data_IF_528001843169
#
_entry.id   IF_528001843169
#
_cell.length_a   1.000
_cell.length_b   1.000
_cell.length_c   1.000
_cell.angle_alpha   90.00
_cell.angle_beta   90.00
_cell.angle_gamma   90.00
#
_symmetry.space_group_name_H-M   'P 1'
#
loop_
_entity.id
_entity.type
_entity.pdbx_description
1 polymer ?
#
# COMPACT_ATOMS: atom_id res chain seq x y z
N UNK A 1 20.01 7.14 -5.97
CA UNK A 1 19.27 6.76 -7.23
C UNK A 1 17.66 7.07 -6.43
N UNK A 2 17.42 5.89 -5.68
CA UNK A 2 15.73 6.25 -4.69
C UNK A 2 15.27 7.65 -4.97
N UNK A 3 16.07 8.56 -4.49
CA UNK A 3 15.56 10.30 -3.97
C UNK A 3 15.20 10.77 -5.60
N UNK A 4 16.13 10.46 -6.61
CA UNK A 4 15.52 11.10 -7.87
C UNK A 4 13.97 10.23 -8.02
N UNK A 5 14.18 9.24 -7.94
CA UNK A 5 12.82 8.41 -8.50
C UNK A 5 11.68 8.96 -7.45
N UNK A 6 11.61 9.56 -6.14
CA UNK A 6 10.68 9.73 -5.17
C UNK A 6 10.00 11.59 -6.25
N UNK A 7 11.08 12.30 -6.21
CA UNK A 7 10.97 13.56 -7.02
C UNK A 7 9.98 13.27 -7.96
N UNK A 8 10.67 12.66 -8.83
CA UNK A 8 10.03 11.88 -10.17
C UNK A 8 8.58 11.49 -10.12
N UNK A 9 8.60 10.86 -9.11
CA UNK A 9 7.15 10.62 -8.68
C UNK A 9 6.18 11.58 -7.96
N UNK A 10 6.58 12.28 -7.08
CA UNK A 10 6.40 13.70 -6.48
C UNK A 10 5.69 14.58 -8.20
N UNK A 11 6.56 14.89 -8.81
CA UNK A 11 6.06 15.81 -10.20
C UNK A 11 5.31 15.29 -11.23
N UNK A 12 5.34 13.80 -11.35
CA UNK A 12 4.65 12.91 -11.97
C UNK A 12 3.41 12.83 -12.00
N UNK A 13 2.62 13.13 -11.07
CA UNK A 13 1.48 13.00 -10.87
C UNK A 13 1.31 12.21 -9.29
N UNK A 14 2.51 11.73 -8.84
CA UNK A 14 2.25 10.96 -7.27
C UNK A 14 1.58 11.84 -6.02
N UNK A 15 1.81 12.97 -6.16
CA UNK A 15 0.92 14.29 -5.48
C UNK A 15 -0.53 13.74 -5.28
N UNK A 16 -1.11 13.81 -6.34
CA UNK A 16 -2.62 13.44 -6.82
C UNK A 16 -2.98 12.01 -5.96
N UNK A 17 -1.97 10.70 -6.29
CA UNK A 17 -2.66 9.48 -5.57
C UNK A 17 -1.82 9.67 -3.83
N UNK A 18 -1.11 10.34 -3.87
CA UNK A 18 -0.84 10.68 -2.14
C UNK A 18 -2.15 11.49 -1.66
N UNK A 19 -2.70 12.22 -2.12
CA UNK A 19 -3.82 13.36 -1.81
C UNK A 19 -5.15 12.34 -2.00
N UNK A 20 -5.22 11.47 -2.58
CA UNK A 20 -6.57 10.31 -2.50
C UNK A 20 -6.58 9.45 -1.71
N UNK A 21 -5.14 8.59 -0.86
CA UNK A 21 -5.37 7.94 0.22
C UNK A 21 -5.59 9.30 1.48
N UNK A 22 -4.87 10.50 1.43
CA UNK A 22 -4.78 11.43 2.02
C UNK A 22 -6.38 11.46 2.98
N UNK A 23 -7.24 11.82 1.40
CA UNK A 23 -8.33 12.06 1.93
C UNK A 23 -9.73 10.97 2.53
N UNK A 24 -8.89 9.64 1.71
CA UNK A 24 -9.44 8.04 2.31
C UNK A 24 -9.29 8.25 4.05
N UNK A 25 -7.93 8.32 3.99
CA UNK A 25 -7.51 8.71 5.29
C UNK A 25 -8.71 9.36 6.59
N UNK A 26 -8.69 10.38 6.24
CA UNK A 26 -9.65 11.49 6.59
C UNK A 26 -11.06 11.38 6.59
N UNK A 27 -11.48 10.48 5.65
CA UNK A 27 -13.10 9.70 5.13
C UNK A 27 -12.83 9.11 6.61
N UNK A 28 -12.06 8.13 6.37
CA UNK A 28 -11.90 6.69 7.40
C UNK A 28 -11.68 6.93 9.29
N UNK A 29 -11.54 8.19 9.47
CA UNK A 29 -11.62 8.84 10.52
C UNK A 29 -12.57 9.16 10.89
N UNK A 30 -13.52 10.49 9.78
CA UNK A 30 -14.34 10.71 10.51
C UNK A 30 -15.98 9.96 10.18
N UNK A 31 -15.55 8.29 9.92
CA UNK A 31 -16.82 7.66 9.92
C UNK A 31 -16.64 6.13 10.84
N UNK A 32 -16.01 6.63 11.98
CA UNK A 32 -15.65 6.18 13.35
C UNK A 32 -15.71 4.33 13.18
N UNK A 33 -16.69 3.77 12.35
CA UNK A 33 -16.53 2.17 12.31
C UNK A 33 -15.28 1.99 11.47
N UNK A 34 -14.89 3.33 10.61
CA UNK A 34 -13.81 2.51 9.80
C UNK A 34 -12.21 2.56 10.58
N UNK A 35 -12.38 3.18 11.97
CA UNK A 35 -11.08 3.64 12.95
C UNK A 35 -10.05 2.71 12.73
N UNK A 36 -10.22 1.60 12.71
CA UNK A 36 -8.97 0.43 12.46
C UNK A 36 -8.38 0.32 10.77
N UNK A 37 -8.82 1.04 9.75
CA UNK A 37 -8.97 0.87 8.09
C UNK A 37 -7.83 2.49 8.37
N UNK A 38 -7.85 3.51 9.44
CA UNK A 38 -7.30 4.48 9.43
C UNK A 38 -5.75 4.14 9.23
N UNK A 39 -5.61 3.32 9.81
CA UNK A 39 -4.10 3.51 10.50
C UNK A 39 -2.95 2.43 8.70
N UNK A 40 -4.03 1.47 8.04
CA UNK A 40 -3.57 0.86 6.73
C UNK A 40 -3.63 2.18 5.87
N UNK A 41 -4.69 2.62 5.64
CA UNK A 41 -4.70 4.13 4.93
C UNK A 41 -3.41 4.88 4.76
N UNK A 42 -2.87 5.27 6.23
CA UNK A 42 -1.99 6.34 6.82
C UNK A 42 -0.62 5.18 5.97
N UNK A 43 -0.21 3.95 6.29
CA UNK A 43 0.59 3.55 5.72
C UNK A 43 1.01 3.38 4.53
N UNK A 44 0.02 3.29 3.39
CA UNK A 44 -0.40 3.32 2.19
C UNK A 44 -0.14 5.37 1.59
N UNK A 45 -0.70 5.97 2.24
CA UNK A 45 -0.22 7.65 2.00
C UNK A 45 1.22 7.28 1.93
N UNK A 46 1.91 6.79 3.17
CA UNK A 46 3.40 7.02 2.51
C UNK A 46 4.26 6.11 1.44
N UNK A 47 3.38 5.38 1.35
CA UNK A 47 4.30 4.34 0.42
C UNK A 47 3.69 4.93 -0.78
N UNK A 48 2.61 5.77 -1.20
CA UNK A 48 2.00 6.92 -2.31
C UNK A 48 3.38 7.51 -2.18
N UNK A 49 3.61 8.32 -1.05
CA UNK A 49 4.70 9.63 -1.55
C UNK A 49 6.01 8.80 -1.72
N UNK A 50 6.10 7.99 -0.85
CA UNK A 50 7.92 7.69 -1.16
C UNK A 50 7.64 5.90 -1.82
N UNK A 51 7.63 6.07 -2.63
CA UNK A 51 7.63 4.07 -3.28
C UNK A 51 8.62 3.52 -3.52
N UNK A 52 9.99 4.68 -3.40
CA UNK A 52 10.88 3.99 -3.61
C UNK A 52 11.99 4.07 -2.67
N UNK A 53 12.08 2.54 -2.25
CA UNK A 53 12.96 2.07 -0.83
C UNK A 53 12.06 2.05 0.17
N UNK A 54 10.84 1.69 -0.43
CA UNK A 54 9.66 1.00 0.57
C UNK A 54 8.44 -0.18 0.12
N UNK A 55 8.47 -0.80 0.91
CA UNK A 55 7.85 -1.94 0.04
C UNK A 55 6.43 -2.43 1.54
N UNK A 56 5.51 -2.67 0.88
CA UNK A 56 4.27 -3.21 1.68
C UNK A 56 3.69 -4.54 1.95
N UNK A 57 4.36 -5.20 3.17
CA UNK A 57 4.64 -6.09 3.63
C UNK A 57 3.40 -6.61 4.30
N UNK A 58 2.52 -8.18 4.20
CA UNK A 58 1.82 -8.51 4.84
C UNK A 58 1.99 -8.63 6.43
N UNK A 59 1.52 -8.57 7.64
CA UNK A 59 1.61 -8.06 9.41
C UNK A 59 2.01 -9.76 9.58
N UNK A 60 1.68 -10.70 9.14
CA UNK A 60 1.82 -12.08 8.65
C UNK A 60 3.47 -12.41 8.82
N UNK A 61 3.66 -11.84 7.49
CA UNK A 61 4.92 -12.15 6.85
C UNK A 61 5.88 -11.46 7.87
N UNK A 62 5.69 -10.53 8.69
CA UNK A 62 6.84 -9.76 9.22
C UNK A 62 6.71 -10.36 10.86
N UNK A 63 5.73 -10.59 11.35
CA UNK A 63 5.83 -11.05 12.57
C UNK A 63 4.73 -12.43 12.92
N UNK A 64 5.27 -13.53 12.26
CA UNK A 64 4.63 -14.60 12.35
C UNK A 64 3.86 -15.57 13.16
N UNK A 65 4.76 -15.09 14.61
CA UNK A 65 4.48 -15.64 15.92
C UNK A 65 3.13 -15.04 16.73
N UNK A 66 2.89 -13.90 16.42
CA UNK A 66 1.40 -13.29 16.93
C UNK A 66 0.35 -13.24 16.20
N UNK A 67 0.18 -14.29 15.09
CA UNK A 67 -1.35 -14.71 14.45
C UNK A 67 -2.05 -15.27 15.33
N UNK A 68 -3.34 -14.46 15.43
CA UNK A 68 -4.34 -14.44 15.87
C UNK A 68 -5.62 -14.92 14.69
N UNK A 69 -5.83 -15.90 15.22
CA UNK A 69 -7.19 -16.30 13.86
C UNK A 69 -8.23 -15.11 13.72
N UNK A 70 -8.43 -14.62 14.80
CA UNK A 70 -9.53 -13.71 14.89
C UNK A 70 -9.53 -12.24 14.52
N UNK A 71 -8.37 -11.95 14.59
CA UNK A 71 -7.66 -11.02 14.22
C UNK A 71 -7.30 -10.73 12.26
N UNK A 72 -6.82 -11.51 12.12
CA UNK A 72 -7.30 -12.27 10.44
C UNK A 72 -8.53 -11.93 9.80
N UNK A 73 -9.89 -13.02 10.60
CA UNK A 73 -10.55 -13.21 10.50
C UNK A 73 -11.84 -11.44 10.13
N UNK A 74 -11.47 -10.57 11.53
CA UNK A 74 -12.42 -9.49 11.05
C UNK A 74 -11.42 -8.67 9.96
N UNK A 75 -10.33 -8.56 9.97
CA UNK A 75 -9.34 -8.08 8.84
C UNK A 75 -10.04 -8.09 7.31
N UNK A 76 -9.98 -9.50 6.98
CA UNK A 76 -10.72 -9.85 5.86
C UNK A 76 -11.97 -9.35 6.17
N UNK A 77 -13.02 -9.35 6.84
CA UNK A 77 -14.64 -8.93 6.46
C UNK A 77 -14.15 -7.13 6.51
N UNK A 78 -13.25 -6.48 6.79
CA UNK A 78 -12.50 -5.15 6.81
C UNK A 78 -12.74 -5.09 5.67
N UNK A 79 -11.57 -5.57 5.11
CA UNK A 79 -11.14 -5.71 3.36
C UNK A 79 -12.14 -5.97 2.60
N UNK A 80 -13.59 -6.56 3.00
CA UNK A 80 -14.35 -6.41 1.61
C UNK A 80 -15.21 -5.53 1.81
N UNK A 81 -15.66 -5.26 2.87
CA UNK A 81 -16.41 -3.35 2.75
C UNK A 81 -15.72 -2.45 2.61
N UNK A 82 -14.31 -2.27 2.62
CA UNK A 82 -13.29 -1.70 2.04
C UNK A 82 -13.61 -1.28 0.85
N UNK A 83 -13.45 -2.88 0.25
CA UNK A 83 -13.20 -3.10 -1.05
C UNK A 83 -14.44 -2.50 -1.78
N UNK A 84 -15.87 -2.63 -1.35
CA UNK A 84 -17.23 -2.59 -1.75
C UNK A 84 -17.27 -0.58 -1.73
N UNK A 85 -16.85 -0.19 -0.85
CA UNK A 85 -17.67 1.33 -1.09
C UNK A 85 -16.28 2.26 -1.23
N UNK A 86 -14.89 1.81 -0.96
CA UNK A 86 -13.42 3.04 -1.50
C UNK A 86 -12.54 2.25 -2.58
N UNK A 87 -11.97 1.19 -2.32
CA UNK A 87 -11.12 -0.28 -2.43
C UNK A 87 -10.70 -0.13 -3.82
N UNK A 88 -12.01 -0.25 -4.91
CA UNK A 88 -12.10 -0.08 -6.10
C UNK A 88 -12.10 1.16 -7.04
N UNK A 89 -12.67 2.07 -6.40
CA UNK A 89 -12.36 3.74 -6.79
C UNK A 89 -10.84 3.90 -6.82
N UNK A 90 -9.75 3.84 -5.55
CA UNK A 90 -8.56 4.33 -5.45
C UNK A 90 -7.56 3.34 -6.43
N UNK A 91 -8.08 2.29 -6.55
CA UNK A 91 -7.75 1.16 -7.43
C UNK A 91 -7.45 1.88 -9.32
N UNK A 92 -8.73 1.97 -9.52
CA UNK A 92 -8.70 2.54 -10.47
C UNK A 92 -7.94 4.01 -10.86
N UNK A 93 -7.83 4.65 -9.87
CA UNK A 93 -7.28 5.94 -9.88
C UNK A 93 -6.05 6.24 -10.07
N UNK A 94 -5.23 5.20 -9.14
CA UNK A 94 -3.87 4.55 -9.66
C UNK A 94 -3.32 3.69 -11.19
N UNK A 95 -4.24 2.91 -11.24
CA UNK A 95 -4.36 2.42 -13.14
C UNK A 95 -3.86 3.88 -13.84
N UNK A 96 -5.41 4.40 -13.65
CA UNK A 96 -5.25 5.77 -14.70
C UNK A 96 -4.25 6.34 -14.74
N UNK A 97 -4.09 6.88 -13.70
CA UNK A 97 -2.28 8.17 -13.05
C UNK A 97 -1.46 6.72 -13.58
N UNK A 98 -0.75 5.54 -13.59
CA UNK A 98 -0.02 5.07 -13.93
C UNK A 98 -0.25 4.46 -14.97
N UNK A 99 -1.01 4.87 -15.91
CA UNK A 99 -0.80 4.73 -17.51
C UNK A 99 -0.88 6.07 -17.60
N UNK A 100 -1.59 7.30 -17.49
CA UNK A 100 -1.04 8.32 -17.41
C UNK A 100 0.72 8.72 -17.66
N UNK A 101 1.20 8.05 -16.40
CA UNK A 101 2.60 8.42 -16.31
C UNK A 101 3.57 7.50 -17.63
N UNK A 102 2.84 6.06 -17.72
CA UNK A 102 3.78 5.15 -18.68
C UNK A 102 3.90 5.82 -20.10
N UNK A 103 2.87 6.61 -20.24
CA UNK A 103 3.04 7.45 -21.76
C UNK A 103 3.94 8.78 -21.62
N UNK A 104 4.86 8.74 -20.61
CA UNK A 104 5.64 9.94 -20.74
C UNK A 104 6.78 9.26 -21.12
N UNK A 105 7.39 7.87 -21.30
CA UNK A 105 8.63 7.13 -21.09
C UNK A 105 9.29 7.14 -19.97
N UNK A 106 9.45 8.69 -19.55
CA UNK A 106 10.48 9.22 -17.96
C UNK A 106 9.64 8.05 -17.10
N UNK A 107 8.27 8.68 -17.02
CA UNK A 107 7.24 8.20 -16.32
C UNK A 107 7.13 6.57 -16.13
N UNK A 108 7.47 5.57 -16.76
CA UNK A 108 7.28 4.12 -17.00
C UNK A 108 7.79 3.80 -15.20
N UNK A 109 9.21 4.17 -14.66
CA UNK A 109 9.21 3.47 -13.36
C UNK A 109 8.41 4.16 -12.16
N UNK A 110 7.46 4.96 -12.74
CA UNK A 110 6.73 5.72 -11.59
C UNK A 110 5.17 4.97 -11.90
N UNK A 111 5.03 4.75 -12.98
CA UNK A 111 3.75 4.04 -13.42
C UNK A 111 3.68 2.62 -12.78
N UNK A 112 4.80 2.00 -13.10
CA UNK A 112 5.06 0.83 -12.32
C UNK A 112 4.37 0.14 -10.74
N UNK A 113 5.30 1.78 -10.22
CA UNK A 113 4.84 1.84 -8.58
C UNK A 113 3.58 2.22 -8.37
N UNK A 114 2.87 3.00 -9.60
CA UNK A 114 1.19 2.97 -9.08
C UNK A 114 0.31 1.87 -9.40
N UNK A 115 0.78 0.76 -10.25
CA UNK A 115 0.47 -0.24 -10.58
C UNK A 115 0.31 -1.36 -9.33
N UNK A 116 2.03 -1.53 -8.85
CA UNK A 116 1.89 -1.87 -7.56
C UNK A 116 1.11 -1.28 -5.93
N UNK A 117 0.86 -0.07 -6.21
CA UNK A 117 -0.08 0.37 -5.29
C UNK A 117 -1.70 -0.16 -5.51
N UNK A 118 -1.94 0.34 -6.32
CA UNK A 118 -3.11 -0.36 -6.96
C UNK A 118 -3.70 -1.61 -5.94
N UNK A 119 -2.62 -2.78 -6.87
CA UNK A 119 -3.39 -3.88 -6.43
C UNK A 119 -2.92 -4.16 -4.62
N UNK A 120 -2.34 -3.11 -3.80
CA UNK A 120 -2.19 -3.01 -2.58
C UNK A 120 -4.12 -2.18 -1.83
N UNK A 121 -4.20 -1.32 -2.99
CA UNK A 121 -5.62 -0.29 -2.52
C UNK A 121 -6.81 -1.14 -2.57
N UNK A 122 -6.60 -2.45 -2.97
CA UNK A 122 -7.89 -3.11 -2.82
C UNK A 122 -7.81 -4.07 -1.55
N UNK A 123 -6.65 -4.00 -0.97
CA UNK A 123 -6.55 -4.71 0.23
C UNK A 123 -5.67 -4.37 1.09
N UNK A 124 -6.11 -3.53 2.06
CA UNK A 124 -5.20 -2.18 2.82
C UNK A 124 -5.09 -2.95 4.23
N UNK A 125 -5.94 -3.57 4.64
CA UNK A 125 -5.78 -4.28 6.50
C UNK A 125 -4.56 -5.11 6.12
N UNK A 126 -3.82 -4.98 7.11
CA UNK A 126 -3.01 -5.99 7.64
C UNK A 126 -1.72 -5.75 6.73
N UNK A 127 -1.66 -4.86 6.52
CA UNK A 127 -0.68 -4.50 5.54
C UNK A 127 0.45 -2.99 6.36
N UNK A 128 1.86 -3.43 6.03
CA UNK A 128 2.73 -2.18 6.58
C UNK A 128 3.39 -2.13 5.87
N UNK A 129 4.06 -0.85 5.76
CA UNK A 129 4.73 -0.68 5.19
C UNK A 129 6.49 -0.32 5.56
N UNK A 130 7.41 -0.79 5.39
CA UNK A 130 8.95 -1.12 5.87
C UNK A 130 9.88 -1.07 4.63
N UNK A 131 10.98 -1.06 4.79
CA UNK A 131 11.91 -0.87 4.18
C UNK A 131 12.22 -1.98 3.28
N UNK A 132 12.53 -1.85 2.06
CA UNK A 132 13.03 -3.42 1.09
C UNK A 132 13.84 -4.17 1.92
N UNK A 133 15.03 -3.55 2.35
CA UNK A 133 15.65 -4.94 3.34
C UNK A 133 15.28 -5.70 4.36
N UNK A 134 14.25 -4.94 5.04
CA UNK A 134 13.74 -5.05 6.43
C UNK A 134 12.73 -6.54 5.66
N UNK A 135 11.37 -6.02 4.57
CA UNK A 135 10.84 -7.03 3.39
C UNK A 135 11.42 -7.61 3.22
N UNK A 136 12.59 -8.08 2.71
CA UNK A 136 13.44 -9.34 1.92
C UNK A 136 14.43 -9.90 3.49
N UNK A 137 14.59 -9.36 4.42
CA UNK A 137 15.23 -9.83 5.59
C UNK A 137 13.60 -10.92 6.40
N UNK A 138 12.64 -10.47 6.35
CA UNK A 138 11.60 -10.86 6.97
C UNK A 138 11.21 -12.44 5.78
N UNK A 139 10.85 -11.87 4.64
CA UNK A 139 11.23 -13.28 3.64
C UNK A 139 11.72 -14.49 3.67
N UNK A 140 13.06 -14.28 3.86
CA UNK A 140 13.92 -14.96 4.21
C UNK A 140 13.74 -16.05 5.44
N UNK A 141 14.03 -15.08 6.59
CA UNK A 141 13.52 -15.98 8.07
C UNK A 141 12.34 -16.73 7.69
N UNK A 142 11.23 -15.89 7.21
CA UNK A 142 10.45 -16.97 6.76
C UNK A 142 10.74 -18.28 6.22
N UNK A 143 11.28 -18.56 4.79
CA UNK A 143 11.72 -19.07 4.44
C UNK A 143 12.54 -20.09 4.63
N UNK A 144 13.64 -19.90 5.75
CA UNK A 144 14.60 -20.66 6.46
C UNK A 144 13.69 -21.45 7.45
N UNK A 145 12.30 -20.57 8.48
CA UNK A 145 11.49 -21.22 9.18
C UNK A 145 10.74 -22.43 8.44
N UNK A 146 10.72 -22.77 7.29
CA UNK A 146 9.47 -23.57 6.67
C UNK A 146 10.12 -24.75 5.77
N UNK A 147 11.44 -24.21 5.62
CA UNK A 147 12.06 -25.50 5.10
C UNK A 147 13.85 -26.02 5.70
N UNK A 148 13.68 -25.95 7.23
CA UNK A 148 14.33 -26.49 8.17
C UNK A 148 13.72 -28.05 8.32
#
# INVERSE_FOLDING_TARGET
MRTVLNILNFVLGGFFTTLAWLLATVVSVLLIFTLPLTRSCWEITKLSLLPYGNEAIHVDELRPDDKSTILSAGGSLLNIFWFIFFGWWLCLSHIITGIAQCITIIGIPVGIANFKIAAIALWPVGRRVVSVELAQAARENNARRHFR
#
